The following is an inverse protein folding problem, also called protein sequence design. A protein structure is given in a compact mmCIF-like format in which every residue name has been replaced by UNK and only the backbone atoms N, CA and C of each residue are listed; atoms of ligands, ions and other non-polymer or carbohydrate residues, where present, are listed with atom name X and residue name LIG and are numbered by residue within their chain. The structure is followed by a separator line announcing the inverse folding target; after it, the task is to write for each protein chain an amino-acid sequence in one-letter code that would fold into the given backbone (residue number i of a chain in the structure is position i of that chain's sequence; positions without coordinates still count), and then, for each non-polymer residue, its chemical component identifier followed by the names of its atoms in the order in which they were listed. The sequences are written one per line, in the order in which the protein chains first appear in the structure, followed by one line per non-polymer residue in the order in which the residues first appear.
data_IF_057648235995
#
_entry.id   IF_057648235995
#
_cell.length_a   1.000
_cell.length_b   1.000
_cell.length_c   1.000
_cell.angle_alpha   90.00
_cell.angle_beta   90.00
_cell.angle_gamma   90.00
#
_symmetry.space_group_name_H-M   'P 1'
#
loop_
_entity.id
_entity.type
_entity.pdbx_description
1 polymer ?
#
# COMPACT_ATOMS: atom_id res chain seq x y z
N UNK A 1 -26.13 22.78 -7.66
CA UNK A 1 -24.66 23.28 -6.57
C UNK A 1 -24.04 23.43 -6.49
N UNK A 2 -22.77 24.30 -7.43
CA UNK A 2 -21.47 24.15 -6.88
C UNK A 2 -20.62 25.51 -6.04
N UNK A 3 -19.26 24.93 -5.58
CA UNK A 3 -18.49 24.91 -3.98
C UNK A 3 -18.29 26.64 -4.04
N UNK A 4 -17.93 26.90 -2.80
CA UNK A 4 -17.58 28.15 -2.40
C UNK A 4 -16.29 27.28 -1.54
N UNK A 5 -15.04 27.70 -1.57
CA UNK A 5 -13.76 27.48 -1.00
C UNK A 5 -13.10 28.93 -0.85
N UNK A 6 -12.83 29.09 0.41
CA UNK A 6 -12.40 30.43 0.62
C UNK A 6 -10.84 29.85 1.77
N UNK A 7 -9.60 30.82 1.65
CA UNK A 7 -9.18 30.88 2.58
C UNK A 7 -7.54 31.05 1.79
N UNK A 8 -7.13 32.08 1.26
CA UNK A 8 -5.74 32.21 1.15
C UNK A 8 -4.59 32.98 1.57
N UNK A 9 -3.78 33.13 2.37
CA UNK A 9 -2.86 33.91 2.79
C UNK A 9 -2.54 35.04 2.20
N UNK A 10 -1.92 35.93 2.97
CA UNK A 10 -0.49 37.19 2.84
C UNK A 10 -0.75 38.10 3.48
N UNK A 11 0.72 38.20 4.18
CA UNK A 11 1.40 39.92 5.05
C UNK A 11 1.60 39.43 6.37
N UNK A 12 2.40 40.56 6.87
CA UNK A 12 3.56 41.81 6.51
C UNK A 12 4.68 41.50 7.46
N UNK A 13 5.66 41.64 7.72
CA UNK A 13 6.76 43.00 7.71
C UNK A 13 7.17 42.94 8.89
N UNK A 14 8.78 42.69 9.56
CA UNK A 14 9.56 43.76 10.59
C UNK A 14 9.21 44.85 10.97
N UNK A 15 9.94 44.85 12.24
CA UNK A 15 9.73 46.43 12.98
C UNK A 15 11.10 45.76 14.69
N UNK A 16 12.17 45.92 15.22
CA UNK A 16 12.96 46.93 15.18
C UNK A 16 13.14 47.79 16.13
N UNK A 17 14.33 46.98 16.59
CA UNK A 17 14.78 47.87 18.16
C UNK A 17 16.45 48.26 18.09
N UNK A 18 17.16 49.10 18.72
CA UNK A 18 18.62 49.05 18.77
C UNK A 18 19.07 49.15 20.27
N UNK A 19 20.14 48.92 20.58
CA UNK A 19 21.35 48.78 21.50
C UNK A 19 21.67 49.95 22.87
N UNK A 20 22.12 49.75 23.68
CA UNK A 20 23.50 49.75 23.50
C UNK A 20 24.48 49.77 24.73
N UNK A 21 25.71 48.91 24.46
CA UNK A 21 27.53 49.19 24.88
C UNK A 21 27.81 48.74 26.52
N UNK A 22 28.76 48.06 26.73
CA UNK A 22 29.70 48.45 27.38
C UNK A 22 30.54 47.31 27.63
N UNK A 23 31.92 47.36 27.42
CA UNK A 23 33.61 47.27 28.14
C UNK A 23 34.17 46.00 27.83
N UNK A 24 35.25 46.26 27.16
CA UNK A 24 36.39 44.77 27.12
C UNK A 24 36.97 44.85 28.60
N UNK A 25 37.44 43.52 28.85
CA UNK A 25 38.98 43.22 29.56
C UNK A 25 39.82 42.48 28.69
N UNK A 26 40.91 42.28 28.55
CA UNK A 26 42.02 41.82 28.01
C UNK A 26 42.64 40.58 29.49
N UNK A 27 43.12 39.35 28.67
CA UNK A 27 44.15 38.83 29.10
C UNK A 27 44.58 37.67 28.35
N UNK A 28 45.99 38.01 28.00
CA UNK A 28 47.16 37.15 27.16
C UNK A 28 47.33 35.78 28.26
N UNK A 29 47.21 34.33 27.53
CA UNK A 29 48.17 33.82 28.09
C UNK A 29 48.71 32.40 27.21
N UNK A 30 50.41 32.33 27.18
CA UNK A 30 50.62 31.38 26.44
C UNK A 30 50.59 29.95 26.18
N UNK A 31 50.94 28.83 25.48
CA UNK A 31 51.11 27.48 25.66
C UNK A 31 50.86 26.46 24.58
N UNK A 32 51.93 26.11 23.86
CA UNK A 32 52.32 25.11 23.27
C UNK A 32 51.26 24.01 22.69
N UNK A 33 51.10 23.51 21.45
CA UNK A 33 51.22 21.94 20.93
C UNK A 33 50.80 21.18 21.30
N UNK A 34 50.03 20.35 20.58
CA UNK A 34 49.61 19.10 20.17
C UNK A 34 48.64 18.53 19.26
N UNK A 35 48.79 17.77 17.93
CA UNK A 35 47.73 17.34 17.14
C UNK A 35 46.95 16.05 17.43
N UNK A 36 45.94 15.85 17.00
CA UNK A 36 45.51 15.01 16.26
C UNK A 36 43.98 14.64 17.41
N UNK A 37 42.62 14.89 16.18
CA UNK A 37 41.96 13.43 16.05
C UNK A 37 40.81 14.02 14.95
N UNK A 38 40.85 13.08 14.13
CA UNK A 38 40.14 13.59 13.10
C UNK A 38 38.84 13.01 14.05
N UNK A 39 37.40 13.94 13.42
CA UNK A 39 35.75 13.74 14.01
C UNK A 39 36.08 12.53 13.19
N UNK A 40 35.54 11.08 14.36
CA UNK A 40 34.74 10.33 13.10
C UNK A 40 33.26 10.63 12.62
N UNK A 41 32.77 10.61 11.71
CA UNK A 41 31.29 10.77 11.60
C UNK A 41 30.88 9.65 12.42
N UNK A 42 30.13 10.00 13.59
CA UNK A 42 29.19 9.12 14.29
C UNK A 42 28.67 8.28 12.96
N UNK A 43 28.83 7.43 12.71
CA UNK A 43 28.10 6.78 12.12
C UNK A 43 26.47 6.56 12.58
N UNK A 44 25.34 7.57 12.73
CA UNK A 44 24.54 7.70 13.07
C UNK A 44 23.80 6.35 12.34
N UNK A 45 23.33 5.60 13.54
CA UNK A 45 22.24 4.45 12.88
C UNK A 45 21.04 4.24 11.86
N UNK A 46 21.68 4.13 10.27
CA UNK A 46 20.92 4.11 9.52
C UNK A 46 20.09 3.31 9.94
N UNK A 47 19.61 3.32 10.73
CA UNK A 47 17.86 2.08 10.90
C UNK A 47 17.28 2.25 9.50
N UNK A 48 17.60 1.23 8.36
CA UNK A 48 16.58 0.92 7.84
C UNK A 48 15.19 0.93 8.87
N UNK A 49 14.83 1.90 8.43
CA UNK A 49 12.95 1.64 8.95
C UNK A 49 12.43 1.12 7.79
N UNK A 50 12.15 -0.24 8.43
CA UNK A 50 11.43 -1.40 7.67
C UNK A 50 10.53 -0.50 7.40
N UNK A 51 9.74 -0.50 6.17
CA UNK A 51 8.30 -0.22 5.89
C UNK A 51 7.18 -0.65 7.33
N UNK A 52 6.66 0.96 7.21
CA UNK A 52 5.64 0.01 8.39
C UNK A 52 4.89 -0.76 8.30
N UNK A 53 5.11 -1.73 8.90
CA UNK A 53 3.90 -2.66 8.82
C UNK A 53 2.36 -2.92 8.12
N UNK A 54 1.97 -2.37 7.41
CA UNK A 54 0.54 -2.42 6.96
C UNK A 54 -0.53 -3.36 7.76
N UNK A 55 -1.98 -3.02 7.47
CA UNK A 55 -2.86 -3.77 8.32
C UNK A 55 -3.08 -5.39 7.70
N UNK A 56 -2.59 -5.83 6.69
CA UNK A 56 -2.43 -6.84 6.18
C UNK A 56 -1.06 -7.84 6.64
N UNK A 57 -1.18 -9.16 6.99
CA UNK A 57 -1.00 -10.19 7.58
C UNK A 57 0.18 -10.81 6.99
N UNK A 58 0.99 -10.83 6.75
CA UNK A 58 2.18 -11.17 6.08
C UNK A 58 1.85 -12.40 5.04
N UNK A 59 1.52 -13.63 6.37
CA UNK A 59 0.89 -14.87 5.11
C UNK A 59 -0.22 -14.23 3.71
N UNK A 60 -0.78 -13.72 3.70
CA UNK A 60 -1.73 -13.30 2.69
C UNK A 60 -0.86 -12.44 1.28
N UNK A 61 0.40 -11.65 1.42
CA UNK A 61 1.00 -11.33 0.60
C UNK A 61 1.60 -11.90 -0.69
N UNK A 62 1.60 -11.74 -1.75
CA UNK A 62 2.46 -12.29 -2.48
C UNK A 62 1.47 -12.23 -3.62
N UNK A 63 1.84 -13.35 -4.83
CA UNK A 63 1.19 -13.65 -5.60
C UNK A 63 0.45 -14.99 -5.81
N UNK A 64 -1.13 -15.30 -5.99
CA UNK A 64 -1.82 -15.97 -5.47
C UNK A 64 -2.92 -16.66 -7.09
N UNK A 65 -2.42 -17.87 -7.22
CA UNK A 65 -3.57 -18.46 -9.21
C UNK A 65 -4.22 -19.47 -8.98
N UNK A 66 -5.26 -18.85 -9.47
CA UNK A 66 -6.89 -20.42 -9.49
C UNK A 66 -6.94 -20.26 -10.93
N UNK A 67 -7.59 -21.54 -10.91
CA UNK A 67 -8.12 -22.27 -12.55
C UNK A 67 -9.56 -22.37 -12.43
N UNK A 68 -10.58 -21.96 -13.03
CA UNK A 68 -11.69 -22.75 -13.45
C UNK A 68 -12.49 -22.63 -14.88
N UNK A 69 -12.57 -24.19 -14.72
CA UNK A 69 -13.09 -24.64 -16.15
C UNK A 69 -14.59 -24.53 -16.07
N UNK A 70 -15.09 -24.30 -17.51
CA UNK A 70 -16.61 -23.57 -17.59
C UNK A 70 -17.17 -24.32 -19.10
N UNK A 71 -18.00 -24.21 -19.87
CA UNK A 71 -18.01 -24.95 -20.57
C UNK A 71 -17.66 -24.24 -22.36
N UNK A 72 -16.94 -23.29 -21.79
CA UNK A 72 -16.24 -22.09 -22.57
C UNK A 72 -14.79 -22.77 -22.64
N UNK A 73 -14.14 -23.31 -21.69
CA UNK A 73 -12.82 -23.49 -21.13
C UNK A 73 -12.30 -23.23 -20.26
N UNK A 74 -11.09 -24.02 -20.40
CA UNK A 74 -10.24 -23.24 -18.75
C UNK A 74 -9.70 -21.58 -18.91
N UNK A 75 -10.76 -20.91 -17.57
CA UNK A 75 -10.41 -19.04 -17.46
C UNK A 75 -8.94 -19.57 -15.79
N UNK A 76 -7.87 -18.59 -15.88
CA UNK A 76 -7.17 -18.37 -14.85
C UNK A 76 -7.14 -17.35 -14.41
N UNK A 77 -6.74 -17.02 -12.99
CA UNK A 77 -7.01 -16.13 -12.12
C UNK A 77 -5.98 -16.04 -11.32
N UNK A 78 -5.09 -14.56 -11.37
CA UNK A 78 -3.93 -14.46 -10.82
C UNK A 78 -4.00 -12.62 -10.41
N UNK A 79 -4.42 -13.39 -8.58
CA UNK A 79 -4.58 -12.53 -7.26
C UNK A 79 -3.29 -11.94 -7.28
N UNK A 80 -3.32 -11.02 -6.83
CA UNK A 80 -1.94 -9.83 -6.52
C UNK A 80 -2.42 -9.60 -5.01
N UNK A 81 -1.77 -9.38 -3.59
CA UNK A 81 -2.16 -8.91 -2.47
C UNK A 81 -0.99 -8.02 -2.55
N UNK A 82 -1.27 -7.24 -1.82
CA UNK A 82 0.31 -6.09 -1.44
C UNK A 82 0.39 -5.17 0.31
N UNK A 83 0.65 -5.04 0.71
CA UNK A 83 0.66 -4.44 2.06
C UNK A 83 0.04 -3.03 1.96
N UNK A 84 -0.80 -2.73 2.60
CA UNK A 84 -1.70 -1.33 2.91
C UNK A 84 -2.88 -1.19 4.12
N UNK A 85 -3.40 -0.22 4.23
CA UNK A 85 -4.14 0.62 5.51
C UNK A 85 -5.38 -0.22 4.83
N UNK A 86 -6.35 0.41 6.24
CA UNK A 86 -7.71 0.44 5.54
C UNK A 86 -7.98 1.71 4.95
N UNK A 87 -8.53 0.91 3.50
CA UNK A 87 -9.16 1.91 2.26
C UNK A 87 -8.44 2.27 1.11
N UNK A 88 -6.68 1.67 1.49
CA UNK A 88 -5.81 1.58 0.57
C UNK A 88 -5.78 0.31 -0.51
N UNK A 89 -5.76 0.59 -1.86
CA UNK A 89 -5.85 -0.75 -2.74
C UNK A 89 -4.96 -1.26 -2.56
N UNK A 90 -5.35 -2.56 -1.94
CA UNK A 90 -4.33 -3.79 -1.82
C UNK A 90 -4.78 -4.78 -2.36
N UNK A 91 -5.66 -5.28 -3.11
CA UNK A 91 -5.54 -6.12 -4.03
C UNK A 91 -5.97 -5.87 -5.31
N UNK A 92 -5.05 -6.75 -6.93
CA UNK A 92 -5.32 -6.72 -7.84
C UNK A 92 -5.84 -8.54 -8.05
N UNK A 93 -7.07 -8.60 -9.04
CA UNK A 93 -7.00 -9.35 -9.48
C UNK A 93 -6.74 -9.40 -11.46
N UNK A 94 -6.48 -10.33 -11.88
CA UNK A 94 -6.26 -10.19 -13.37
C UNK A 94 -7.10 -11.60 -13.79
N UNK A 95 -8.12 -11.62 -14.74
CA UNK A 95 -9.06 -12.14 -15.05
C UNK A 95 -8.64 -12.93 -16.54
N UNK A 96 -8.40 -13.68 -16.68
CA UNK A 96 -7.99 -14.62 -18.04
C UNK A 96 -9.04 -15.57 -18.69
N UNK A 97 -9.43 -15.77 -19.86
CA UNK A 97 -10.22 -16.82 -20.12
C UNK A 97 -10.90 -16.96 -21.85
N UNK A 98 -11.34 -17.84 -22.25
CA UNK A 98 -12.58 -17.26 -23.48
C UNK A 98 -13.55 -17.10 -22.78
N UNK A 99 -13.99 -15.98 -24.40
CA UNK A 99 -15.17 -15.15 -24.47
C UNK A 99 -15.99 -15.79 -25.65
N UNK A 100 -17.05 -16.63 -26.40
CA UNK A 100 -17.26 -16.59 -27.37
C UNK A 100 -16.65 -16.98 -28.42
N UNK A 101 -16.14 -16.23 -29.22
CA UNK A 101 -15.04 -16.81 -30.38
C UNK A 101 -13.84 -16.51 -29.72
N UNK A 102 -13.07 -15.80 -28.74
CA UNK A 102 -12.04 -14.96 -28.75
C UNK A 102 -12.05 -15.22 -27.31
N UNK A 103 -11.14 -14.08 -26.55
CA UNK A 103 -10.69 -14.42 -24.96
C UNK A 103 -10.72 -12.80 -24.45
N UNK A 104 -11.14 -12.88 -23.23
CA UNK A 104 -11.46 -11.87 -22.35
C UNK A 104 -9.94 -11.98 -21.12
N UNK A 105 -9.59 -10.69 -21.01
CA UNK A 105 -8.59 -10.19 -20.48
C UNK A 105 -9.62 -9.04 -19.53
N UNK A 106 -8.95 -8.74 -18.11
CA UNK A 106 -10.48 -8.47 -17.26
C UNK A 106 -8.66 -8.05 -15.77
N UNK A 107 -8.73 -7.09 -15.74
CA UNK A 107 -7.88 -6.19 -14.49
C UNK A 107 -9.25 -6.29 -12.94
N UNK A 108 -9.04 -6.07 -12.15
CA UNK A 108 -9.48 -5.45 -11.06
C UNK A 108 -8.57 -5.05 -9.92
N UNK A 109 -8.99 -3.71 -9.12
CA UNK A 109 -8.78 -3.75 -7.96
C UNK A 109 -9.95 -3.44 -7.02
N UNK A 110 -9.12 -3.75 -5.45
CA UNK A 110 -10.06 -3.35 -4.68
C UNK A 110 -9.08 -2.93 -3.69
N UNK A 111 -10.24 -2.41 -2.31
CA UNK A 111 -9.16 -1.69 -1.81
C UNK A 111 -9.67 -2.49 -0.15
N UNK A 112 -8.90 -2.79 0.87
CA UNK A 112 -9.00 -3.10 2.34
C UNK A 112 -9.87 -2.75 3.11
N UNK A 113 -11.17 -3.05 3.17
CA UNK A 113 -12.11 -2.93 3.98
C UNK A 113 -12.19 -2.42 5.34
N UNK A 114 -12.10 -3.44 5.89
CA UNK A 114 -11.61 -3.16 7.62
C UNK A 114 -10.35 -4.23 7.89
N UNK A 115 -9.84 -3.40 9.07
CA UNK A 115 -8.50 -3.82 9.58
C UNK A 115 -8.54 -5.53 9.88
N UNK A 116 -7.90 -6.11 9.40
CA UNK A 116 -8.01 -7.58 9.98
C UNK A 116 -7.54 -7.76 11.60
N UNK A 117 -8.25 -8.38 12.38
CA UNK A 117 -8.10 -9.08 13.52
C UNK A 117 -6.79 -9.96 13.70
N UNK A 118 -5.36 -10.05 13.78
CA UNK A 118 -4.31 -10.94 13.41
C UNK A 118 -4.36 -11.28 12.03
N UNK A 119 -4.10 -12.91 12.44
CA UNK A 119 -4.32 -13.37 11.16
C UNK A 119 -5.34 -13.76 10.64
N UNK A 120 -6.24 -13.12 11.00
CA UNK A 120 -7.99 -13.29 10.57
C UNK A 120 -8.30 -12.90 9.19
N UNK A 121 -9.50 -13.50 8.68
CA UNK A 121 -9.56 -13.13 7.37
C UNK A 121 -9.74 -11.29 6.94
N UNK A 122 -9.20 -11.16 5.91
CA UNK A 122 -9.17 -9.68 4.76
C UNK A 122 -10.27 -9.40 4.24
N UNK A 123 -11.29 -8.24 4.71
CA UNK A 123 -12.28 -8.19 4.49
C UNK A 123 -12.43 -7.55 3.18
N UNK A 124 -12.35 -7.63 2.20
CA UNK A 124 -12.11 -6.34 0.63
C UNK A 124 -13.34 -6.00 0.32
N UNK A 125 -13.41 -4.72 -0.41
CA UNK A 125 -14.40 -4.10 -0.66
C UNK A 125 -15.08 -4.14 -2.54
N UNK A 126 -15.92 -3.61 -2.68
CA UNK A 126 -16.67 -4.09 -4.05
C UNK A 126 -15.16 -3.79 -4.96
N UNK A 127 -14.69 -4.81 -6.30
CA UNK A 127 -13.59 -4.24 -7.24
C UNK A 127 -14.20 -3.13 -8.63
N UNK A 128 -13.44 -3.01 -8.48
CA UNK A 128 -13.47 -1.91 -10.07
C UNK A 128 -12.85 -2.16 -11.08
N UNK A 129 -13.52 -2.16 -12.61
CA UNK A 129 -12.66 -2.67 -13.44
C UNK A 129 -11.75 -1.78 -14.38
N UNK A 130 -10.44 -1.35 -14.44
CA UNK A 130 -9.48 -1.05 -14.27
C UNK A 130 -8.77 -1.35 -15.71
N UNK A 131 -8.97 -2.46 -15.96
CA UNK A 131 -8.68 -3.15 -17.65
C UNK A 131 -9.53 -3.88 -17.90
N UNK A 132 -10.31 -4.12 -19.61
CA UNK A 132 -11.41 -5.07 -19.86
C UNK A 132 -11.08 -5.11 -21.40
N UNK A 133 -11.38 -6.53 -21.40
CA UNK A 133 -10.72 -6.40 -23.26
C UNK A 133 -11.96 -7.57 -23.35
N UNK A 134 -12.75 -7.33 -24.74
CA UNK A 134 -13.29 -6.72 -24.61
C UNK A 134 -13.81 -5.64 -23.40
N UNK A 135 -13.77 -4.53 -23.88
CA UNK A 135 -14.66 -4.19 -21.71
C UNK A 135 -15.84 -4.31 -21.73
N UNK A 136 -16.74 -4.68 -22.89
CA UNK A 136 -18.44 -5.62 -22.12
C UNK A 136 -17.65 -7.00 -21.83
N UNK A 137 -16.79 -7.53 -21.88
CA UNK A 137 -16.78 -9.39 -21.05
C UNK A 137 -16.55 -8.81 -19.34
N UNK A 138 -16.00 -7.64 -18.95
CA UNK A 138 -15.11 -7.43 -17.52
C UNK A 138 -16.91 -6.47 -17.22
N UNK A 139 -16.93 -6.82 -15.51
CA UNK A 139 -17.88 -6.00 -14.79
C UNK A 139 -17.38 -5.82 -13.38
N UNK A 140 -17.65 -5.13 -12.92
CA UNK A 140 -17.24 -4.71 -11.39
C UNK A 140 -17.42 -5.44 -10.31
N UNK A 141 -16.59 -6.23 -9.19
CA UNK A 141 -16.65 -7.26 -8.76
C UNK A 141 -17.56 -7.21 -7.30
N UNK A 142 -18.51 -8.10 -6.92
CA UNK A 142 -18.94 -7.90 -5.52
C UNK A 142 -17.23 -8.00 -4.22
N UNK A 143 -17.91 -7.24 -3.17
CA UNK A 143 -17.38 -6.88 -1.37
C UNK A 143 -16.73 -9.01 -1.89
N UNK A 144 -15.27 -9.28 -0.92
CA UNK A 144 -15.40 -10.64 -0.09
C UNK A 144 -14.31 -10.47 0.77
N UNK A 145 -14.82 -11.63 1.35
CA UNK A 145 -13.91 -12.30 2.14
C UNK A 145 -12.70 -13.03 1.40
N UNK A 146 -11.22 -12.63 2.29
CA UNK A 146 -10.05 -13.76 1.47
C UNK A 146 -9.80 -14.27 2.96
N UNK A 147 -9.66 -15.58 3.27
CA UNK A 147 -8.63 -16.31 4.68
C UNK A 147 -7.72 -17.10 3.84
N UNK A 148 -6.59 -17.28 4.90
CA UNK A 148 -5.32 -17.95 4.36
C UNK A 148 -5.86 -19.34 5.41
N UNK A 149 -6.21 -20.49 4.46
CA UNK A 149 -6.34 -21.80 4.99
C UNK A 149 -4.93 -22.05 5.72
N UNK A 150 -4.75 -23.24 6.70
CA UNK A 150 -3.88 -24.09 7.01
C UNK A 150 -2.64 -24.75 6.42
N UNK A 151 -3.55 -24.73 5.05
CA UNK A 151 -2.33 -25.60 3.64
C UNK A 151 -1.91 -24.57 3.30
N UNK A 152 -2.01 -23.10 3.59
CA UNK A 152 -1.35 -22.28 2.80
C UNK A 152 -1.68 -21.73 2.06
N UNK A 153 -3.02 -21.99 1.56
CA UNK A 153 -3.92 -21.70 0.10
C UNK A 153 -4.79 -20.52 0.73
N UNK A 154 -5.25 -19.29 -0.19
CA UNK A 154 -5.83 -18.48 -0.08
C UNK A 154 -7.22 -19.21 0.19
N UNK A 155 -8.69 -18.61 0.57
CA UNK A 155 -9.92 -19.19 0.08
C UNK A 155 -10.68 -17.90 0.04
N UNK A 156 -11.48 -17.36 -1.25
CA UNK A 156 -11.74 -16.00 -1.02
C UNK A 156 -13.31 -16.32 -1.45
N UNK A 157 -14.73 -15.63 -1.11
CA UNK A 157 -15.32 -15.90 -0.80
C UNK A 157 -16.03 -14.74 -0.64
N UNK A 158 -17.53 -14.50 -1.89
CA UNK A 158 -17.70 -13.34 -2.73
C UNK A 158 -18.87 -12.98 -1.13
N UNK A 159 -19.29 -11.87 -0.96
CA UNK A 159 -20.42 -11.47 0.53
C UNK A 159 -21.53 -12.09 -0.30
N UNK A 160 -22.35 -12.74 0.46
CA UNK A 160 -23.67 -12.62 0.65
C UNK A 160 -23.71 -13.64 -0.36
N UNK A 161 -23.01 -14.40 -0.45
CA UNK A 161 -23.37 -15.66 -1.61
C UNK A 161 -22.53 -16.90 -1.20
N UNK A 162 -22.34 -17.95 -1.78
CA UNK A 162 -21.93 -19.15 -1.79
C UNK A 162 -20.40 -19.89 -2.25
N UNK A 163 -20.48 -18.86 -3.05
CA UNK A 163 -19.42 -18.86 -4.45
C UNK A 163 -18.23 -18.41 -3.60
N UNK A 164 -17.61 -18.93 -4.34
CA UNK A 164 -15.70 -19.82 -3.16
C UNK A 164 -15.21 -19.69 -4.01
N UNK A 165 -13.75 -19.60 -4.27
CA UNK A 165 -12.43 -20.00 -4.84
C UNK A 165 -11.12 -20.18 -4.13
N UNK A 166 -10.58 -21.41 -4.21
CA UNK A 166 -9.14 -21.29 -3.62
C UNK A 166 -7.95 -20.98 -5.15
N UNK A 167 -6.80 -19.98 -4.08
CA UNK A 167 -5.75 -19.82 -4.54
C UNK A 167 -4.88 -20.93 -3.98
N UNK A 168 -3.58 -21.31 -4.88
CA UNK A 168 -2.35 -21.85 -4.77
C UNK A 168 -1.40 -20.47 -4.58
N UNK A 169 -0.63 -20.60 -3.83
CA UNK A 169 0.73 -19.26 -3.79
C UNK A 169 1.82 -19.66 -5.10
N UNK A 170 1.80 -18.30 -6.37
CA UNK A 170 2.79 -18.69 -7.19
C UNK A 170 3.89 -18.41 -6.10
N UNK A 171 4.91 -19.51 -7.10
CA UNK A 171 6.45 -19.16 -6.71
C UNK A 171 7.30 -17.97 -7.28
#
# INVERSE_FOLDING_TARGET
MYALMKGGDSGTTSDGKPSPVGSASTDPGPGSSDPSDPATPSTGDRTTRSPAAGAIPEGYLGTWTAGIDNSNGHSTRRLVIRQGEVGDTVLSLTADGPAGSGTYHCVFKADLAEKPSGDGPLEIGPSTVTVGEPASSCTPGDASEITLLPDGSLRRVKKGTSEALTYTKSD
#
